data_IF_493496177244
#
_entry.id   IF_493496177244
#
_cell.length_a   1.000
_cell.length_b   1.000
_cell.length_c   1.000
_cell.angle_alpha   90.00
_cell.angle_beta   90.00
_cell.angle_gamma   90.00
#
_symmetry.space_group_name_H-M   'P 1'
#
loop_
_entity.id
_entity.type
_entity.pdbx_description
1 polymer ?
#
# COMPACT_ATOMS: atom_id res chain seq x y z
N UNK A 1 -23.30 -9.99 -2.81
CA UNK A 1 -22.51 -8.96 -3.75
C UNK A 1 -21.44 -8.97 -2.81
N UNK A 2 -20.37 -8.08 -3.47
CA UNK A 2 -19.09 -7.64 -3.18
C UNK A 2 -18.83 -6.42 -3.52
N UNK A 3 -17.96 -5.67 -2.65
CA UNK A 3 -18.00 -4.16 -2.97
C UNK A 3 -15.66 -4.40 -3.14
N UNK A 4 -14.61 -3.40 -3.68
CA UNK A 4 -13.80 -3.47 -3.42
C UNK A 4 -13.14 -2.81 -2.22
N UNK A 5 -13.21 -3.54 -1.07
CA UNK A 5 -13.07 -2.61 0.30
C UNK A 5 -11.70 -3.18 0.50
N UNK A 6 -10.97 -2.33 1.79
CA UNK A 6 -9.49 -2.66 2.05
C UNK A 6 -9.41 -4.31 2.72
N UNK A 7 -8.25 -4.12 2.24
CA UNK A 7 -8.04 -5.89 3.62
C UNK A 7 -8.50 -6.07 4.84
N UNK A 8 -8.02 -5.20 6.02
CA UNK A 8 -8.48 -4.54 7.01
C UNK A 8 -9.65 -4.55 7.58
N UNK A 9 -10.57 -4.77 8.26
CA UNK A 9 -12.29 -4.68 8.01
C UNK A 9 -12.64 -3.33 8.65
N UNK A 10 -11.88 -2.77 9.73
CA UNK A 10 -11.54 -2.09 10.39
C UNK A 10 -11.46 -0.09 9.80
N UNK A 11 -11.17 -0.50 8.65
CA UNK A 11 -10.48 0.93 7.60
C UNK A 11 -11.71 1.63 6.94
N UNK A 12 -11.86 2.72 7.75
CA UNK A 12 -12.91 3.79 7.20
C UNK A 12 -13.16 4.08 6.14
N UNK A 13 -14.03 4.26 5.01
CA UNK A 13 -14.59 4.51 3.98
C UNK A 13 -13.90 5.81 3.28
N UNK A 14 -13.30 7.13 4.31
CA UNK A 14 -13.05 7.86 3.82
C UNK A 14 -11.67 8.36 3.07
N UNK A 15 -10.92 8.26 3.93
CA UNK A 15 -9.22 8.39 3.39
C UNK A 15 -9.26 7.05 2.35
N UNK A 16 -9.79 6.23 2.28
CA UNK A 16 -9.63 4.82 1.75
C UNK A 16 -10.06 4.78 0.58
N UNK A 17 -11.26 5.31 0.14
CA UNK A 17 -11.78 5.93 -1.11
C UNK A 17 -11.37 7.12 -1.82
N UNK A 18 -10.71 7.70 -0.93
CA UNK A 18 -10.32 9.44 -1.36
C UNK A 18 -8.91 9.63 -2.20
N UNK A 19 -7.77 8.43 -1.23
CA UNK A 19 -6.60 8.49 -1.84
C UNK A 19 -6.05 7.04 -2.84
N UNK A 20 -7.07 6.60 -2.71
CA UNK A 20 -6.96 5.47 -3.71
C UNK A 20 -7.59 3.71 -3.18
N UNK A 21 -7.01 3.52 -2.44
CA UNK A 21 -7.43 2.39 -1.49
C UNK A 21 -7.08 0.58 -2.65
N UNK A 22 -6.24 0.04 -2.03
CA UNK A 22 -5.92 -1.30 -2.64
C UNK A 22 -6.61 -2.08 -2.00
N UNK A 23 -6.79 -3.46 -2.50
CA UNK A 23 -7.89 -4.06 -2.04
C UNK A 23 -7.62 -5.80 -2.63
N UNK A 24 -8.36 -6.82 -1.89
CA UNK A 24 -7.56 -8.59 -2.79
C UNK A 24 -8.12 -8.86 -3.56
N UNK A 25 -9.22 -7.55 -3.75
CA UNK A 25 -9.79 -7.49 -5.12
C UNK A 25 -9.15 -6.36 -6.62
N UNK A 26 -7.82 -5.73 -6.19
CA UNK A 26 -7.71 -4.74 -7.08
C UNK A 26 -7.39 -5.29 -8.62
N UNK A 27 -6.64 -6.52 -8.42
CA UNK A 27 -5.53 -7.10 -9.48
C UNK A 27 -7.15 -7.48 -10.62
N UNK A 28 -8.60 -7.53 -10.13
CA UNK A 28 -10.04 -7.90 -10.94
C UNK A 28 -10.62 -6.75 -11.37
N UNK A 29 -10.89 -5.84 -10.28
CA UNK A 29 -11.84 -4.78 -10.33
C UNK A 29 -11.23 -3.34 -9.79
N UNK A 30 -10.04 -2.94 -10.06
CA UNK A 30 -9.40 -1.71 -9.49
C UNK A 30 -8.93 -1.40 -8.68
N UNK A 31 -9.01 -0.06 -8.19
CA UNK A 31 -8.50 0.27 -7.11
C UNK A 31 -10.23 1.28 -6.37
N UNK A 32 -10.15 0.76 -5.29
CA UNK A 32 -11.66 1.76 -4.83
C UNK A 32 -11.69 2.69 -5.11
N UNK A 33 -10.78 3.89 -5.44
CA UNK A 33 -11.38 4.87 -6.25
C UNK A 33 -12.06 4.56 -7.63
N UNK A 34 -11.58 3.75 -8.47
CA UNK A 34 -12.00 3.24 -9.62
C UNK A 34 -13.06 2.94 -9.20
N UNK A 35 -13.72 2.57 -8.72
CA UNK A 35 -15.06 1.87 -8.11
C UNK A 35 -16.42 3.37 -7.69
N UNK A 36 -15.78 4.07 -7.69
CA UNK A 36 -16.58 5.62 -6.80
C UNK A 36 -17.51 5.57 -8.81
N UNK A 37 -18.92 5.83 -8.30
CA UNK A 37 -19.77 6.34 -9.53
C UNK A 37 -20.27 7.37 -9.02
N UNK A 38 -20.23 8.04 -7.49
CA UNK A 38 -20.59 9.26 -6.75
C UNK A 38 -19.96 9.82 -5.42
N UNK A 39 -20.42 10.75 -5.36
CA UNK A 39 -19.73 11.61 -4.45
C UNK A 39 -20.99 12.66 -3.72
N UNK A 40 -21.30 12.83 -2.69
CA UNK A 40 -21.64 13.68 -1.76
C UNK A 40 -21.32 14.68 -0.97
N UNK A 41 -20.58 15.85 -1.44
CA UNK A 41 -19.82 16.40 -0.55
C UNK A 41 -20.02 17.78 0.30
N UNK A 42 -19.85 18.25 1.23
CA UNK A 42 -20.04 19.77 2.01
C UNK A 42 -18.56 20.62 1.37
N UNK A 43 -18.86 21.49 0.94
CA UNK A 43 -17.84 22.16 0.57
C UNK A 43 -17.47 22.83 1.20
N UNK A 44 -16.20 23.72 1.39
CA UNK A 44 -15.49 24.95 2.19
C UNK A 44 -16.78 25.72 2.50
N UNK A 45 -17.77 26.42 1.58
CA UNK A 45 -19.10 27.10 2.03
C UNK A 45 -20.03 26.65 2.60
N UNK A 46 -20.26 25.51 2.82
CA UNK A 46 -21.14 24.92 3.49
C UNK A 46 -21.94 24.31 2.49
N UNK A 47 -21.69 24.23 1.02
CA UNK A 47 -22.92 23.56 0.03
C UNK A 47 -22.71 22.29 -0.08
N UNK A 48 -23.81 21.62 0.16
CA UNK A 48 -23.52 20.52 -0.70
C UNK A 48 -24.07 20.00 -1.82
N UNK A 49 -22.78 19.72 -2.69
CA UNK A 49 -22.84 19.29 -3.67
C UNK A 49 -22.78 17.86 -4.19
N UNK A 50 -23.58 17.19 -5.27
CA UNK A 50 -23.16 16.10 -5.77
C UNK A 50 -22.13 16.13 -7.15
N UNK A 51 -21.04 15.36 -6.89
CA UNK A 51 -20.05 14.80 -7.71
C UNK A 51 -19.95 13.79 -8.76
N UNK A 52 -20.04 13.82 -10.10
CA UNK A 52 -19.77 11.98 -10.49
C UNK A 52 -19.69 13.31 -11.98
N UNK A 53 -19.76 12.17 -12.97
CA UNK A 53 -18.70 11.96 -14.22
C UNK A 53 -20.04 13.43 -15.03
N UNK A 54 -21.23 13.53 -14.59
CA UNK A 54 -21.85 14.71 -15.39
C UNK A 54 -22.24 15.99 -14.60
N UNK A 55 -21.53 15.81 -13.23
CA UNK A 55 -22.09 16.96 -12.86
C UNK A 55 -20.47 17.47 -11.79
N UNK A 56 -20.44 18.40 -11.60
CA UNK A 56 -18.92 18.75 -10.43
C UNK A 56 -18.22 18.33 -11.46
N UNK A 57 -17.69 17.37 -12.65
CA UNK A 57 -16.74 16.68 -12.60
C UNK A 57 -14.96 17.02 -12.43
N UNK A 58 -14.51 17.88 -12.28
CA UNK A 58 -13.67 18.63 -12.40
C UNK A 58 -13.00 18.07 -10.36
N UNK A 59 -13.99 18.76 -10.08
CA UNK A 59 -13.94 18.35 -8.18
C UNK A 59 -14.19 16.65 -7.84
N UNK A 60 -15.02 15.74 -9.02
CA UNK A 60 -15.53 14.60 -8.74
C UNK A 60 -13.57 13.50 -8.73
N UNK A 61 -13.12 14.18 -10.20
CA UNK A 61 -11.99 13.92 -10.68
C UNK A 61 -10.67 14.44 -9.40
N UNK A 62 -10.74 15.29 -8.53
CA UNK A 62 -10.05 15.23 -7.46
C UNK A 62 -9.90 15.03 -6.15
N UNK A 63 -11.71 14.61 -5.68
CA UNK A 63 -11.68 13.44 -4.75
C UNK A 63 -11.33 12.20 -5.20
N UNK A 64 -11.24 11.86 -6.28
CA UNK A 64 -10.89 10.33 -6.56
C UNK A 64 -9.38 10.21 -6.55
N UNK A 65 -8.54 10.15 -5.80
CA UNK A 65 -7.29 10.09 -5.42
C UNK A 65 -6.70 11.32 -5.11
N UNK A 66 -7.24 12.30 -5.19
CA UNK A 66 -6.35 13.55 -4.81
C UNK A 66 -5.81 13.81 -3.23
N UNK A 67 -6.20 12.67 -2.19
CA UNK A 67 -6.14 12.61 -1.02
C UNK A 67 -7.20 13.06 -0.03
N UNK A 68 -7.85 12.58 0.92
CA UNK A 68 -8.86 12.79 2.13
C UNK A 68 -8.13 14.19 2.36
N UNK A 69 -9.42 14.57 3.43
CA UNK A 69 -9.40 15.93 3.87
C UNK A 69 -8.90 17.53 3.27
N UNK A 70 -8.86 17.16 2.47
CA UNK A 70 -8.20 18.72 1.55
C UNK A 70 -9.20 19.25 0.75
N UNK A 71 -10.40 18.43 0.28
CA UNK A 71 -11.26 19.34 -0.81
C UNK A 71 -12.68 19.74 -0.19
N UNK A 72 -13.19 18.80 0.96
CA UNK A 72 -14.34 18.92 1.61
C UNK A 72 -14.77 17.80 2.19
N UNK A 73 -15.68 17.88 2.94
CA UNK A 73 -16.78 16.81 3.83
C UNK A 73 -17.04 15.82 3.09
N UNK A 74 -16.94 14.01 2.96
CA UNK A 74 -17.33 13.34 2.26
C UNK A 74 -18.54 13.33 3.34
N UNK A 75 -19.78 13.15 2.76
CA UNK A 75 -21.11 12.49 3.44
C UNK A 75 -21.35 11.47 2.86
N UNK A 76 -21.61 11.27 1.76
CA UNK A 76 -21.70 9.90 0.70
C UNK A 76 -21.54 9.22 0.02
N UNK A 77 -21.28 8.20 -0.59
CA UNK A 77 -20.11 7.77 -1.69
C UNK A 77 -21.04 6.46 -2.38
N UNK A 78 -22.00 6.24 -3.71
CA UNK A 78 -22.25 5.30 -4.37
C UNK A 78 -20.94 4.57 -5.17
N UNK A 79 -20.75 3.24 -4.70
CA UNK A 79 -19.73 2.61 -5.03
C UNK A 79 -20.12 1.32 -5.91
N UNK A 80 -19.58 0.74 -6.89
CA UNK A 80 -20.03 -0.52 -7.66
C UNK A 80 -19.95 -1.66 -6.86
N UNK A 81 -21.06 -2.27 -7.08
CA UNK A 81 -20.80 -3.64 -6.33
C UNK A 81 -20.78 -4.80 -7.23
N UNK A 82 -20.16 -6.07 -7.02
CA UNK A 82 -19.85 -7.34 -7.69
C UNK A 82 -20.73 -8.53 -7.53
N UNK A 83 -21.00 -9.49 -8.37
CA UNK A 83 -21.06 -10.59 -7.87
C UNK A 83 -20.47 -11.59 -6.82
N UNK A 84 -20.39 -12.32 -5.71
CA UNK A 84 -19.77 -12.68 -5.12
C UNK A 84 -19.11 -13.62 -5.77
N UNK A 85 -17.46 -13.14 -5.45
CA UNK A 85 -16.60 -14.14 -6.17
C UNK A 85 -16.32 -15.42 -5.04
N UNK A 86 -15.98 -17.08 -5.79
CA UNK A 86 -14.92 -17.54 -5.05
C UNK A 86 -13.64 -17.31 -4.92
N UNK A 87 -12.98 -17.72 -3.90
CA UNK A 87 -11.57 -17.31 -4.09
C UNK A 87 -10.70 -18.92 -3.41
N UNK A 88 -10.10 -19.31 -4.27
CA UNK A 88 -9.16 -19.78 -4.23
C UNK A 88 -7.69 -19.91 -3.58
N UNK A 89 -7.30 -20.04 -2.29
CA UNK A 89 -6.37 -19.77 -1.78
C UNK A 89 -5.45 -20.40 -1.37
N UNK A 90 -3.96 -20.37 -0.72
CA UNK A 90 -3.34 -21.28 -0.26
C UNK A 90 -1.88 -20.09 0.44
N UNK A 91 -1.00 -20.74 1.47
CA UNK A 91 0.14 -20.23 1.82
C UNK A 91 1.07 -20.52 1.20
N UNK A 92 2.48 -19.63 1.20
CA UNK A 92 3.37 -20.30 0.78
C UNK A 92 4.38 -19.40 1.89
N UNK A 93 5.11 -20.35 2.83
CA UNK A 93 5.96 -19.74 3.46
C UNK A 93 7.59 -20.51 3.79
N UNK A 94 8.27 -19.62 3.92
CA UNK A 94 9.92 -20.13 3.80
C UNK A 94 10.24 -19.06 5.23
N UNK A 95 11.65 -20.10 6.03
CA UNK A 95 12.00 -19.84 6.85
C UNK A 95 13.68 -20.08 6.74
N UNK A 96 14.49 -18.79 7.51
CA UNK A 96 15.74 -19.23 7.85
C UNK A 96 15.70 -20.39 9.09
N UNK A 97 16.88 -21.19 8.43
CA UNK A 97 17.32 -22.37 9.49
C UNK A 97 18.24 -21.74 10.55
N UNK A 98 19.31 -20.51 9.81
CA UNK A 98 20.36 -20.06 10.46
C UNK A 98 20.09 -19.57 12.25
N UNK A 99 21.17 -19.76 12.82
CA UNK A 99 21.13 -19.11 14.44
C UNK A 99 21.23 -17.86 14.09
N UNK A 100 21.22 -16.83 13.34
CA UNK A 100 21.67 -15.55 13.42
C UNK A 100 20.71 -15.27 11.90
N UNK A 101 19.42 -15.66 12.04
CA UNK A 101 18.17 -15.72 10.84
C UNK A 101 18.34 -14.78 10.20
N UNK A 102 18.31 -13.25 11.32
CA UNK A 102 17.64 -11.83 11.00
C UNK A 102 19.33 -11.18 10.44
N UNK A 103 19.94 -11.84 10.19
CA UNK A 103 21.59 -11.22 9.69
C UNK A 103 21.27 -11.11 8.59
N UNK A 104 21.61 -9.43 7.83
CA UNK A 104 22.03 -9.09 6.73
C UNK A 104 22.51 -10.17 5.65
N UNK A 105 23.40 -10.94 6.12
CA UNK A 105 24.39 -11.65 5.17
C UNK A 105 23.61 -12.96 4.70
N UNK A 106 22.07 -13.33 5.44
CA UNK A 106 21.46 -14.15 4.89
C UNK A 106 21.20 -14.54 3.58
N UNK A 107 22.35 -14.47 2.86
CA UNK A 107 22.06 -14.63 1.37
C UNK A 107 20.93 -15.77 0.85
N UNK A 108 21.18 -17.05 1.07
CA UNK A 108 19.85 -17.76 1.38
C UNK A 108 18.57 -17.36 0.91
N UNK A 109 18.10 -16.90 2.29
CA UNK A 109 16.72 -16.29 2.24
C UNK A 109 16.45 -14.70 1.76
N UNK A 110 17.12 -13.80 1.51
CA UNK A 110 17.33 -12.43 0.96
C UNK A 110 16.95 -12.68 -0.57
N UNK A 111 18.24 -13.83 -1.20
CA UNK A 111 17.68 -14.31 -2.52
C UNK A 111 16.04 -14.77 -3.04
N UNK A 112 16.10 -15.51 -2.37
CA UNK A 112 14.84 -16.65 -2.16
C UNK A 112 13.57 -15.05 -2.18
N UNK A 113 13.68 -14.40 -1.36
CA UNK A 113 12.75 -13.28 -1.48
C UNK A 113 12.38 -12.68 -2.43
N UNK A 114 13.80 -12.05 -2.72
CA UNK A 114 13.84 -11.56 -3.94
C UNK A 114 13.27 -12.21 -5.23
N UNK A 115 13.75 -13.53 -5.26
CA UNK A 115 13.29 -13.85 -6.58
C UNK A 115 11.99 -14.07 -6.79
N UNK A 116 11.04 -14.53 -5.52
CA UNK A 116 9.86 -14.98 -5.40
C UNK A 116 9.09 -13.42 -5.49
N UNK A 117 9.23 -12.44 -4.74
CA UNK A 117 8.92 -10.57 -5.94
C UNK A 117 9.56 -10.52 -6.82
N UNK A 118 10.07 -10.95 -7.85
CA UNK A 118 10.90 -10.89 -9.21
C UNK A 118 9.91 -12.07 -10.00
N UNK A 119 8.93 -12.70 -9.76
CA UNK A 119 8.15 -13.65 -10.27
C UNK A 119 6.44 -13.29 -9.98
N UNK A 120 6.47 -12.18 -9.27
CA UNK A 120 4.87 -11.20 -9.09
C UNK A 120 4.54 -11.16 -10.59
N UNK A 121 4.89 -10.61 -11.36
CA UNK A 121 4.23 -10.56 -12.91
C UNK A 121 4.10 -11.51 -13.54
N UNK A 122 4.69 -12.64 -13.58
CA UNK A 122 4.98 -14.14 -14.10
C UNK A 122 3.41 -14.79 -13.14
N UNK A 123 3.17 -14.55 -11.71
CA UNK A 123 2.39 -14.84 -11.19
C UNK A 123 0.81 -14.36 -11.03
N UNK A 124 0.93 -13.11 -11.67
CA UNK A 124 -0.53 -12.75 -12.42
C UNK A 124 -0.73 -12.89 -13.82
N UNK A 125 0.14 -13.46 -14.29
CA UNK A 125 -0.59 -13.97 -16.11
C UNK A 125 -1.14 -15.58 -15.54
N UNK A 126 -0.94 -16.02 -14.64
CA UNK A 126 -1.59 -17.07 -13.65
C UNK A 126 -2.75 -17.10 -13.09
N UNK A 127 -2.71 -16.20 -13.06
CA UNK A 127 -4.37 -15.60 -12.26
C UNK A 127 -4.18 -15.48 -11.01
N UNK A 128 -3.04 -15.40 -10.34
CA UNK A 128 -2.37 -15.15 -8.98
C UNK A 128 -1.89 -14.18 -8.64
N UNK A 129 -2.61 -13.77 -7.36
CA UNK A 129 -2.82 -12.18 -6.32
C UNK A 129 -1.99 -12.66 -5.02
N UNK A 130 -1.70 -11.91 -4.32
CA UNK A 130 -2.03 -11.70 -2.72
C UNK A 130 -1.17 -10.63 -1.97
N UNK A 131 -1.00 -11.46 -0.70
CA UNK A 131 -0.34 -10.09 0.06
C UNK A 131 0.87 -11.41 0.39
N UNK A 132 2.39 -10.73 0.83
CA UNK A 132 3.16 -11.10 1.41
C UNK A 132 3.46 -10.61 2.34
N UNK A 133 4.62 -10.89 3.33
CA UNK A 133 5.33 -10.25 3.94
C UNK A 133 6.64 -10.93 5.02
N UNK A 134 8.01 -10.29 5.17
CA UNK A 134 8.77 -10.75 5.88
C UNK A 134 8.72 -9.93 7.29
N UNK A 135 8.75 -10.73 8.37
CA UNK A 135 8.71 -10.67 9.74
C UNK A 135 10.10 -11.12 10.46
N UNK A 136 10.81 -10.14 10.86
CA UNK A 136 11.54 -10.85 11.92
C UNK A 136 10.72 -11.22 13.04
N UNK A 137 11.05 -12.51 14.06
CA UNK A 137 10.49 -12.93 14.82
C UNK A 137 11.38 -12.76 16.26
N UNK A 138 11.39 -12.09 17.38
CA UNK A 138 12.21 -12.06 18.00
C UNK A 138 12.23 -12.13 19.17
N UNK A 139 10.44 -12.59 19.37
CA UNK A 139 9.81 -13.89 20.35
C UNK A 139 10.26 -14.97 20.15
N UNK A 140 11.51 -15.78 20.96
CA UNK A 140 11.58 -17.14 20.50
C UNK A 140 10.66 -18.16 21.27
N UNK A 141 10.20 -19.21 20.76
CA UNK A 141 10.70 -21.02 20.93
C UNK A 141 12.41 -20.90 21.25
N UNK A 142 12.74 -20.86 22.50
CA UNK A 142 13.99 -21.19 23.21
C UNK A 142 15.31 -20.04 22.67
N UNK A 143 15.12 -18.70 22.85
CA UNK A 143 16.02 -17.89 22.22
C UNK A 143 16.71 -17.88 20.99
N UNK A 144 16.37 -18.29 19.77
CA UNK A 144 16.58 -17.83 18.74
C UNK A 144 15.77 -17.06 17.79
N UNK A 145 16.56 -16.16 17.27
CA UNK A 145 15.89 -15.01 16.40
C UNK A 145 15.37 -15.81 14.90
N UNK A 146 14.19 -15.52 14.42
CA UNK A 146 13.73 -16.10 12.85
C UNK A 146 13.16 -15.01 12.07
N UNK A 147 13.63 -15.18 11.07
CA UNK A 147 13.32 -15.02 9.85
C UNK A 147 12.51 -15.57 8.99
N UNK A 148 10.70 -14.94 8.66
CA UNK A 148 9.81 -15.48 8.14
C UNK A 148 9.83 -15.10 6.94
N UNK A 149 9.29 -15.44 5.76
CA UNK A 149 8.79 -15.08 4.82
C UNK A 149 7.33 -16.03 4.36
N UNK A 150 6.29 -15.09 4.29
CA UNK A 150 5.15 -15.34 4.44
C UNK A 150 3.88 -14.87 3.28
N UNK A 151 3.64 -15.39 2.19
CA UNK A 151 2.33 -15.23 0.86
C UNK A 151 1.45 -15.96 1.25
N UNK A 152 0.54 -14.97 1.53
CA UNK A 152 -1.20 -15.24 1.45
C UNK A 152 -1.32 -15.68 -0.44
N UNK A 153 -1.07 -16.45 -1.17
CA UNK A 153 -1.53 -16.61 -2.75
C UNK A 153 -3.13 -16.52 -2.90
N UNK A 154 -3.84 -15.82 -3.47
CA UNK A 154 -5.28 -16.16 -4.05
C UNK A 154 -5.27 -16.26 -5.49
N UNK A 155 -6.58 -17.01 -5.79
CA UNK A 155 -7.20 -16.67 -7.46
C UNK A 155 -8.69 -16.77 -7.02
N UNK A 156 -9.22 -16.17 -8.15
CA UNK A 156 -10.58 -15.92 -8.52
C UNK A 156 -11.01 -16.59 -9.60
N UNK A 157 -10.07 -17.79 -10.22
CA UNK A 157 -10.40 -18.77 -11.14
C UNK A 157 -11.62 -19.60 -11.17
N UNK A 158 -12.32 -19.83 -12.04
CA UNK A 158 -13.31 -21.05 -11.32
C UNK A 158 -11.93 -22.78 -10.88
N UNK A 159 -11.30 -22.65 -10.97
CA UNK A 159 -11.17 -24.03 -10.94
C UNK A 159 -8.79 -23.95 -11.02
N UNK A 160 -8.85 -23.03 -9.88
CA UNK A 160 -6.98 -22.41 -10.12
C UNK A 160 -6.21 -23.85 -9.44
N UNK A 161 -5.00 -24.46 -10.33
CA UNK A 161 -4.68 -25.34 -9.38
C UNK A 161 -3.22 -24.61 -9.12
N UNK A 162 -3.32 -24.30 -7.87
CA UNK A 162 -2.34 -23.52 -6.64
C UNK A 162 -1.03 -23.98 -7.03
N UNK A 163 -1.32 -25.49 -6.50
CA UNK A 163 0.07 -26.05 -6.37
C UNK A 163 0.70 -26.46 -7.47
N UNK A 164 0.12 -26.87 -8.47
CA UNK A 164 0.78 -27.42 -10.02
C UNK A 164 1.52 -25.92 -10.58
N UNK A 165 1.03 -24.52 -10.24
CA UNK A 165 1.66 -23.21 -10.55
C UNK A 165 2.60 -22.82 -9.65
N UNK A 166 2.50 -23.73 -8.95
CA UNK A 166 3.25 -23.29 -7.29
C UNK A 166 4.64 -24.13 -7.88
N UNK A 167 4.34 -25.25 -7.65
CA UNK A 167 5.17 -26.44 -7.77
C UNK A 167 6.81 -25.77 -8.38
N UNK A 168 7.24 -25.24 -9.57
CA UNK A 168 8.25 -24.79 -10.15
C UNK A 168 9.25 -24.11 -9.21
N UNK A 169 8.34 -23.05 -8.28
CA UNK A 169 8.84 -22.20 -7.26
C UNK A 169 9.17 -23.26 -5.99
N UNK A 170 8.57 -24.06 -5.60
CA UNK A 170 8.37 -25.06 -4.28
C UNK A 170 9.66 -25.67 -4.76
N UNK A 171 9.96 -26.17 -5.86
CA UNK A 171 10.87 -26.87 -6.41
C UNK A 171 12.54 -26.46 -5.89
N UNK A 172 12.44 -24.89 -6.55
CA UNK A 172 13.69 -24.36 -6.27
C UNK A 172 13.74 -24.00 -4.78
N UNK A 173 12.68 -23.77 -3.88
CA UNK A 173 12.64 -23.59 -2.32
C UNK A 173 13.23 -24.50 -1.53
N UNK A 174 12.37 -25.73 -1.74
CA UNK A 174 12.99 -26.75 -1.64
C UNK A 174 14.16 -27.09 -1.17
N UNK A 175 15.29 -27.60 -2.21
CA UNK A 175 16.50 -26.96 -2.62
C UNK A 175 17.38 -26.06 -2.13
N UNK A 176 16.98 -24.80 -1.57
CA UNK A 176 17.85 -24.41 -1.40
C UNK A 176 18.29 -24.47 0.29
N UNK A 177 19.69 -24.67 -0.04
CA UNK A 177 20.06 -24.28 1.61
C UNK A 177 20.00 -23.33 2.60
N UNK A 178 19.78 -23.51 4.00
CA UNK A 178 19.28 -23.14 4.81
C UNK A 178 17.81 -22.67 4.89
N UNK A 179 16.96 -22.64 4.17
CA UNK A 179 15.21 -22.53 4.16
C UNK A 179 14.74 -24.29 4.83
N UNK A 180 13.64 -23.69 5.45
CA UNK A 180 12.93 -24.60 5.69
C UNK A 180 11.15 -23.78 5.06
N UNK A 181 11.09 -24.41 4.21
CA UNK A 181 9.67 -24.34 3.55
C UNK A 181 8.31 -25.01 3.39
N UNK A 182 7.63 -24.38 3.74
CA UNK A 182 5.95 -25.04 3.16
C UNK A 182 4.77 -24.35 2.72
N UNK A 183 3.99 -25.37 2.03
CA UNK A 183 2.94 -25.17 1.22
C UNK A 183 1.56 -25.85 1.24
N UNK A 184 0.56 -25.41 2.38
CA UNK A 184 -0.18 -26.29 2.59
C UNK A 184 -1.49 -26.41 1.15
N UNK A 185 -2.34 -27.70 1.46
CA UNK A 185 -3.52 -27.54 0.34
C UNK A 185 -3.99 -26.00 0.36
N UNK A 186 -4.66 -26.25 -1.04
CA UNK A 186 -5.77 -25.28 -1.52
C UNK A 186 -6.85 -25.19 -1.13
N UNK A 187 -7.21 -24.21 -0.69
CA UNK A 187 -8.91 -24.18 0.10
C UNK A 187 -9.74 -23.03 -1.05
N UNK A 188 -10.92 -23.62 -1.34
CA UNK A 188 -11.84 -22.57 -1.84
C UNK A 188 -13.24 -21.95 -0.68
N UNK A 189 -13.02 -20.42 -0.98
CA UNK A 189 -14.58 -20.28 -0.26
C UNK A 189 -15.03 -18.96 -0.96
N UNK A 190 -16.01 -18.84 -0.04
CA UNK A 190 -16.63 -17.83 -0.42
C UNK A 190 -15.42 -16.24 -0.18
N UNK A 191 -15.51 -15.32 -0.53
CA UNK A 191 -14.56 -14.14 -0.94
C UNK A 191 -14.91 -13.27 0.73
N UNK A 192 -16.27 -13.31 1.13
CA UNK A 192 -16.76 -12.75 2.59
C UNK A 192 -15.99 -13.70 3.52
N UNK A 193 -15.82 -14.38 3.40
CA UNK A 193 -15.64 -15.95 4.75
C UNK A 193 -14.10 -16.27 4.36
N UNK A 194 -13.11 -15.82 3.42
CA UNK A 194 -12.01 -16.10 2.96
C UNK A 194 -11.69 -14.48 3.94
N UNK A 195 -12.37 -13.32 3.36
CA UNK A 195 -12.08 -12.12 4.44
C UNK A 195 -11.87 -11.85 5.58
N UNK A 196 -12.88 -12.62 6.46
CA UNK A 196 -13.13 -12.76 7.67
C UNK A 196 -12.19 -13.75 8.71
N UNK A 197 -11.89 -14.84 7.70
CA UNK A 197 -10.81 -15.55 8.24
C UNK A 197 -8.89 -15.35 8.39
N UNK A 198 -8.61 -14.63 6.91
CA UNK A 198 -7.47 -14.28 6.57
C UNK A 198 -6.94 -12.82 6.62
N UNK A 199 -8.24 -11.92 6.46
CA UNK A 199 -7.72 -10.37 6.41
C UNK A 199 -8.11 -10.01 7.73
N UNK A 200 -8.08 -10.39 9.11
CA UNK A 200 -7.89 -9.88 10.30
C UNK A 200 -7.53 -8.98 10.27
N UNK A 201 -8.56 -7.77 10.96
CA UNK A 201 -7.18 -6.63 11.43
C UNK A 201 -6.11 -6.55 12.39
N UNK A 202 -5.43 -5.68 11.58
CA UNK A 202 -4.59 -5.27 12.48
C UNK A 202 -3.85 -5.06 14.28
N UNK A 203 -3.40 -5.79 15.10
CA UNK A 203 -2.95 -4.75 16.07
C UNK A 203 -2.92 -3.61 15.75
N UNK A 204 -3.82 -2.46 16.63
CA UNK A 204 -3.77 -1.05 16.54
C UNK A 204 -2.96 -0.80 18.72
N UNK A 205 -3.19 0.76 18.46
CA UNK A 205 -2.38 1.16 19.77
C UNK A 205 -1.29 0.95 19.93
N UNK A 206 -0.53 1.17 19.04
CA UNK A 206 0.88 0.94 19.04
C UNK A 206 1.73 2.78 18.16
N UNK A 207 2.53 2.96 18.44
CA UNK A 207 3.29 3.71 18.09
C UNK A 207 3.78 3.47 16.55
N UNK A 208 3.69 3.89 15.52
CA UNK A 208 4.28 3.24 14.27
C UNK A 208 4.70 4.40 12.96
N UNK A 209 5.90 4.48 12.67
CA UNK A 209 6.16 5.38 11.22
C UNK A 209 6.06 4.44 10.15
N UNK A 210 5.02 4.78 8.77
CA UNK A 210 4.64 4.02 7.90
C UNK A 210 6.11 4.34 7.19
N UNK A 211 6.12 3.24 6.11
CA UNK A 211 6.99 3.88 4.69
C UNK A 211 6.25 3.31 3.70
N UNK A 212 6.56 3.66 2.33
CA UNK A 212 6.03 2.84 1.51
C UNK A 212 6.89 3.27 -0.25
N UNK A 213 6.55 2.51 -1.02
CA UNK A 213 6.93 2.59 -2.63
C UNK A 213 6.36 1.55 -3.31
N UNK A 214 5.77 2.25 -4.37
CA UNK A 214 5.18 1.29 -5.64
C UNK A 214 6.44 1.04 -6.39
N UNK A 215 6.56 -0.61 -6.82
CA UNK A 215 7.12 -0.75 -7.70
C UNK A 215 6.91 -1.73 -8.89
N UNK A 216 7.09 -1.45 -9.87
CA UNK A 216 6.87 -1.73 -11.32
C UNK A 216 7.38 -3.21 -11.96
N UNK A 217 7.42 -3.40 -12.88
CA UNK A 217 7.44 -4.50 -13.55
C UNK A 217 9.46 -4.55 -13.96
N UNK A 218 9.84 -3.57 -14.32
CA UNK A 218 11.56 -3.16 -14.20
C UNK A 218 12.33 -3.24 -13.08
N UNK A 219 11.39 -2.87 -11.91
CA UNK A 219 11.59 -2.75 -9.95
C UNK A 219 11.80 -3.74 -9.25
N UNK A 220 10.62 -4.28 -9.83
CA UNK A 220 10.89 -6.10 -9.30
C UNK A 220 11.90 -7.14 -10.19
N UNK A 221 12.12 -7.03 -11.34
CA UNK A 221 12.65 -7.46 -12.01
C UNK A 221 14.29 -7.24 -11.46
N UNK A 222 14.85 -6.19 -11.13
CA UNK A 222 16.34 -5.92 -10.39
C UNK A 222 16.70 -6.53 -9.60
N UNK A 223 16.84 -7.65 -9.05
CA UNK A 223 16.58 -8.65 -8.15
C UNK A 223 18.05 -7.94 -6.87
N UNK A 224 19.52 -7.46 -7.47
CA UNK A 224 19.88 -7.12 -6.65
C UNK A 224 19.47 -5.95 -5.88
N UNK A 225 18.88 -4.88 -6.53
CA UNK A 225 18.39 -3.67 -5.88
C UNK A 225 17.16 -4.16 -4.90
N UNK A 226 16.51 -4.97 -5.08
CA UNK A 226 15.41 -5.43 -4.16
C UNK A 226 15.83 -6.48 -3.05
N UNK A 227 17.01 -6.99 -3.23
CA UNK A 227 17.93 -7.74 -2.08
C UNK A 227 18.41 -6.94 -1.43
N UNK A 228 19.33 -5.40 -1.85
CA UNK A 228 19.67 -4.83 -0.93
C UNK A 228 18.63 -4.00 -0.13
N UNK A 229 17.28 -3.59 -0.68
CA UNK A 229 16.04 -3.05 -0.16
C UNK A 229 15.39 -4.32 1.42
N UNK A 230 15.85 -5.51 0.69
CA UNK A 230 14.74 -6.19 1.87
C UNK A 230 15.97 -6.54 2.75
N UNK A 231 16.95 -6.81 2.91
CA UNK A 231 18.35 -6.43 3.66
C UNK A 231 18.08 -5.60 4.42
N UNK A 232 17.42 -4.28 4.38
CA UNK A 232 17.35 -3.39 5.29
C UNK A 232 16.34 -2.94 6.31
N UNK A 233 15.41 -3.96 6.17
CA UNK A 233 14.18 -4.41 6.40
C UNK A 233 14.38 -6.06 7.34
N UNK A 234 15.86 -5.87 8.02
CA UNK A 234 16.29 -7.58 8.63
C UNK A 234 15.55 -7.65 9.85
N UNK A 235 15.58 -5.89 10.60
CA UNK A 235 14.80 -6.47 11.70
C UNK A 235 13.39 -5.36 12.17
N UNK A 236 12.55 -5.47 11.01
CA UNK A 236 11.41 -4.31 10.77
C UNK A 236 10.60 -5.07 10.25
N UNK A 237 9.56 -4.69 10.08
CA UNK A 237 8.15 -5.71 9.19
C UNK A 237 8.38 -4.85 8.00
N UNK A 238 8.04 -5.84 7.08
CA UNK A 238 7.99 -5.76 5.35
C UNK A 238 6.68 -6.22 5.15
N UNK A 239 5.94 -5.98 3.84
CA UNK A 239 4.65 -6.11 3.41
C UNK A 239 4.61 -5.76 2.21
N UNK A 240 4.27 -6.77 1.16
CA UNK A 240 4.42 -6.27 -0.17
C UNK A 240 2.54 -6.45 -0.47
N UNK A 241 1.68 -5.53 -1.21
CA UNK A 241 0.68 -5.96 -1.76
C UNK A 241 1.04 -6.28 -3.26
N UNK A 242 0.61 -7.26 -3.72
CA UNK A 242 0.60 -7.61 -5.27
C UNK A 242 -0.55 -7.12 -5.68
N UNK A 243 -0.64 -6.09 -6.50
CA UNK A 243 -1.91 -4.79 -7.41
C UNK A 243 -1.66 -5.13 -8.32
N UNK A 244 -0.33 -5.92 -9.14
CA UNK A 244 -0.42 -6.03 -10.25
C UNK A 244 -2.00 -6.67 -11.22
N UNK A 245 -2.35 -6.00 -12.53
CA UNK A 245 -3.54 -6.47 -13.11
C UNK A 245 -4.28 -5.82 -14.03
N UNK A 246 -5.15 -6.50 -14.69
CA UNK A 246 -5.98 -5.68 -15.46
C UNK A 246 -7.58 -4.77 -14.37
N UNK A 247 -7.29 -5.08 -13.40
CA UNK A 247 -8.17 -4.12 -12.48
C UNK A 247 -7.48 -2.92 -12.57
N UNK A 248 -6.88 -2.51 -12.54
CA UNK A 248 -5.39 -1.72 -11.84
C UNK A 248 -4.90 -1.00 -13.00
N UNK A 249 -4.45 -1.46 -13.83
CA UNK A 249 -3.27 -1.63 -15.15
C UNK A 249 -4.18 -0.96 -16.50
N UNK A 250 -5.37 -2.00 -16.33
CA UNK A 250 -6.14 -1.22 -17.41
C UNK A 250 -6.37 0.56 -17.45
N UNK A 251 -6.11 0.86 -17.81
CA UNK A 251 -6.94 2.57 -18.18
C UNK A 251 -8.75 2.75 -18.06
N UNK A 252 -8.85 3.38 -16.36
CA UNK A 252 -10.40 3.47 -16.29
C UNK A 252 -11.21 4.44 -17.19
N UNK A 253 -11.99 3.83 -17.19
CA UNK A 253 -13.21 4.24 -18.00
C UNK A 253 -13.56 5.89 -17.84
N UNK A 254 -13.24 6.24 -16.50
CA UNK A 254 -13.27 7.79 -16.01
C UNK A 254 -12.12 7.90 -15.37
N UNK A 255 -11.36 9.10 -15.62
CA UNK A 255 -10.18 9.69 -15.56
C UNK A 255 -9.83 10.02 -13.61
N UNK A 256 -9.00 9.79 -13.05
CA UNK A 256 -9.11 10.04 -11.40
C UNK A 256 -7.76 10.58 -11.12
N UNK A 257 -7.84 11.55 -9.97
CA UNK A 257 -6.50 12.29 -9.53
C UNK A 257 -5.54 11.19 -9.20
N UNK A 258 -5.45 9.99 -8.63
CA UNK A 258 -4.81 8.70 -8.15
C UNK A 258 -3.47 8.90 -8.97
N UNK A 259 -2.18 8.80 -8.22
CA UNK A 259 -0.71 8.69 -8.90
C UNK A 259 -1.20 7.98 -9.91
N UNK A 260 -0.49 8.50 -11.56
CA UNK A 260 -0.71 7.31 -13.03
C UNK A 260 0.72 6.28 -12.46
N UNK A 261 1.29 6.50 -11.71
CA UNK A 261 2.14 4.67 -11.34
C UNK A 261 1.65 4.27 -10.98
N UNK A 262 0.24 3.76 -10.27
CA UNK A 262 -0.56 2.81 -10.29
C UNK A 262 -0.46 1.90 -11.14
N UNK A 263 -1.05 2.59 -12.07
CA UNK A 263 -1.69 1.89 -13.77
C UNK A 263 -0.23 1.18 -14.15
N UNK A 264 1.11 0.96 -13.51
CA UNK A 264 2.11 0.37 -14.12
C UNK A 264 2.61 -0.79 -12.94
N UNK A 265 1.93 -0.66 -11.57
CA UNK A 265 2.42 -1.07 -10.38
C UNK A 265 2.43 -2.04 -10.46
N UNK A 266 3.57 -3.12 -10.19
CA UNK A 266 3.38 -4.81 -9.62
C UNK A 266 2.56 -5.11 -8.08
N UNK A 267 3.66 -4.15 -7.53
CA UNK A 267 3.34 -4.41 -5.90
C UNK A 267 3.44 -3.66 -5.25
N UNK A 268 2.96 -2.67 -4.01
CA UNK A 268 2.86 -1.33 -3.09
C UNK A 268 3.35 -1.89 -2.40
N UNK A 269 4.97 -1.87 -1.95
CA UNK A 269 5.81 -2.28 -0.85
C UNK A 269 5.35 -1.37 0.54
N UNK A 270 5.53 -2.03 1.43
CA UNK A 270 5.04 -1.20 2.86
C UNK A 270 5.89 -1.56 3.78
N UNK A 271 6.17 -0.22 4.79
CA UNK A 271 7.52 -0.84 6.22
C UNK A 271 6.52 -0.28 7.04
N UNK A 272 7.15 -1.24 8.57
CA UNK A 272 6.88 -0.72 9.87
C UNK A 272 7.41 -0.29 10.44
N UNK A 273 7.86 0.85 11.47
CA UNK A 273 9.23 1.19 12.23
C UNK A 273 8.03 1.70 13.80
N UNK A 274 8.11 0.07 14.48
CA UNK A 274 7.50 0.46 16.07
C UNK A 274 8.38 1.15 16.83
N UNK A 275 7.79 1.62 18.18
CA UNK A 275 8.19 2.59 19.15
C UNK A 275 6.97 2.60 20.38
N UNK A 276 7.87 2.66 21.65
CA UNK A 276 6.36 2.40 22.63
C UNK A 276 5.54 3.39 22.49
N UNK A 277 4.53 3.34 22.84
CA UNK A 277 3.44 4.05 23.50
C UNK A 277 4.10 4.77 25.25
N UNK A 278 3.99 6.27 24.92
CA UNK A 278 4.68 7.14 26.15
C UNK A 278 6.16 7.02 25.88
N UNK A 279 7.01 6.25 24.95
CA UNK A 279 8.23 6.32 24.81
C UNK A 279 8.73 7.36 25.06
N UNK A 280 10.16 7.50 24.92
CA UNK A 280 11.22 8.64 25.33
C UNK A 280 11.44 8.98 23.84
N UNK A 281 11.77 10.96 23.66
CA UNK A 281 11.63 11.44 22.48
C UNK A 281 12.99 11.20 22.17
N UNK A 282 13.93 10.13 22.28
CA UNK A 282 15.04 9.13 22.34
C UNK A 282 14.83 8.09 21.60
N UNK A 283 13.96 7.56 21.70
CA UNK A 283 13.26 6.42 21.12
C UNK A 283 12.55 6.46 19.97
N UNK A 284 11.59 7.67 19.90
CA UNK A 284 10.88 8.26 18.90
C UNK A 284 12.00 8.55 17.63
N UNK A 285 12.69 9.64 18.40
CA UNK A 285 13.66 9.69 17.11
C UNK A 285 14.40 8.94 16.60
N UNK A 286 15.07 7.62 17.11
CA UNK A 286 15.68 6.62 16.39
C UNK A 286 14.50 6.20 15.42
N UNK A 287 13.22 5.45 15.63
CA UNK A 287 12.58 4.97 15.15
C UNK A 287 12.28 5.65 13.68
N UNK A 288 12.25 7.12 14.40
CA UNK A 288 12.06 8.35 12.84
C UNK A 288 13.11 8.10 12.08
N UNK A 289 14.67 7.82 12.16
CA UNK A 289 16.00 7.59 11.47
C UNK A 289 16.15 6.09 10.70
N UNK A 290 15.33 5.33 11.79
CA UNK A 290 15.58 4.24 10.97
C UNK A 290 13.99 3.95 9.33
N UNK A 291 13.20 4.47 10.33
CA UNK A 291 12.02 4.60 9.06
C UNK A 291 12.44 6.11 7.58
N UNK A 292 12.95 6.63 8.08
CA UNK A 292 13.71 7.66 7.02
C UNK A 292 14.99 7.04 6.20
N UNK A 293 16.25 6.31 6.57
CA UNK A 293 16.89 5.36 5.78
C UNK A 293 15.91 4.06 5.26
N UNK A 294 15.04 3.49 6.26
CA UNK A 294 14.55 2.09 5.28
C UNK A 294 13.24 2.80 3.78
N UNK A 295 13.03 4.62 4.07
CA UNK A 295 12.04 4.78 2.90
C UNK A 295 12.57 4.91 1.97
N UNK A 296 13.60 5.62 2.28
CA UNK A 296 15.37 6.07 0.99
C UNK A 296 15.28 4.66 0.48
N UNK A 297 15.85 3.31 1.29
CA UNK A 297 16.41 2.17 0.59
C UNK A 297 15.32 1.36 -0.34
N UNK A 298 13.10 1.64 -0.27
CA UNK A 298 12.44 1.77 -0.93
C UNK A 298 11.92 2.20 -1.94
N UNK A 299 12.85 3.68 -1.95
CA UNK A 299 12.71 4.45 -3.22
C UNK A 299 13.76 4.27 -3.92
N UNK A 300 14.99 3.72 -3.48
CA UNK A 300 16.12 3.39 -4.41
C UNK A 300 15.72 1.96 -5.29
N UNK A 301 14.72 1.61 -4.91
CA UNK A 301 14.20 0.20 -5.89
C UNK A 301 13.49 0.60 -7.31
N UNK A 302 12.86 2.15 -6.75
CA UNK A 302 12.01 2.44 -7.77
C UNK A 302 11.93 3.89 -8.07
N UNK A 303 12.67 5.06 -8.48
CA UNK A 303 12.41 6.40 -7.97
C UNK A 303 12.31 6.91 -8.85
N UNK A 304 11.67 6.26 -9.93
CA UNK A 304 10.28 6.94 -11.37
C UNK A 304 9.19 6.41 -10.93
N UNK A 305 8.76 5.72 -9.46
CA UNK A 305 7.76 5.41 -9.41
C UNK A 305 7.32 6.60 -8.00
N UNK A 306 5.96 5.99 -7.50
CA UNK A 306 5.50 6.95 -6.28
C UNK A 306 5.09 6.23 -5.07
N UNK A 307 4.42 6.80 -4.21
CA UNK A 307 3.94 6.09 -3.05
C UNK A 307 1.88 6.44 -2.59
N UNK A 308 2.06 5.34 -1.64
CA UNK A 308 0.48 5.57 -1.81
C UNK A 308 0.11 6.81 -0.59
N UNK A 309 -0.19 7.87 -1.26
CA UNK A 309 -1.02 8.80 0.15
C UNK A 309 -1.47 8.24 1.20
N UNK A 310 -2.09 6.98 1.59
CA UNK A 310 -2.68 7.03 2.94
C UNK A 310 -1.99 5.83 3.78
N UNK A 311 -0.66 5.60 2.75
CA UNK A 311 0.51 4.43 3.75
C UNK A 311 1.82 4.84 3.44
N UNK A 312 1.87 6.31 3.90
CA UNK A 312 3.37 6.86 3.78
C UNK A 312 4.18 7.43 4.82
N UNK A 313 5.23 7.36 4.81
CA UNK A 313 6.20 8.56 5.81
C UNK A 313 5.75 9.56 5.70
N UNK A 314 5.75 10.10 7.15
CA UNK A 314 5.72 11.71 7.42
C UNK A 314 6.58 12.49 6.73
N UNK A 315 7.90 11.80 6.23
CA UNK A 315 8.70 13.12 6.12
C UNK A 315 9.18 12.52 4.66
N UNK A 316 7.57 11.65 3.95
CA UNK A 316 7.78 11.54 2.52
C UNK A 316 8.92 12.77 1.70
N UNK A 317 9.94 12.75 1.28
CA UNK A 317 10.48 13.51 -0.01
C UNK A 317 9.65 14.02 -1.17
N UNK A 318 9.80 15.42 -1.31
CA UNK A 318 8.80 16.22 -2.19
C UNK A 318 7.38 15.11 -2.42
N UNK A 319 6.75 15.21 -1.68
CA UNK A 319 5.35 14.40 -0.87
C UNK A 319 4.81 14.73 -2.45
N UNK A 320 4.89 15.92 -2.69
CA UNK A 320 3.45 16.36 -4.27
C UNK A 320 3.50 15.45 -5.27
N UNK A 321 5.27 15.01 -5.81
CA UNK A 321 5.80 14.29 -6.56
C UNK A 321 5.57 12.86 -6.29
N UNK A 322 5.57 12.41 -4.80
CA UNK A 322 5.53 11.14 -4.70
C UNK A 322 4.15 10.72 -4.50
N UNK A 323 2.99 11.77 -3.70
CA UNK A 323 1.78 11.28 -4.00
C UNK A 323 0.81 11.03 -4.87
N UNK A 324 1.28 12.07 -6.31
CA UNK A 324 0.19 12.79 -7.09
C UNK A 324 0.98 12.62 -8.56
N UNK A 325 2.48 12.69 -8.41
CA UNK A 325 3.36 13.07 -9.77
C UNK A 325 2.68 14.22 -10.11
N UNK A 326 2.22 14.01 -11.80
CA UNK A 326 1.82 15.01 -12.65
C UNK A 326 0.74 15.45 -12.67
N UNK A 327 -0.53 14.85 -11.83
CA UNK A 327 -1.21 15.27 -11.30
C UNK A 327 -1.43 16.26 -10.36
N UNK A 328 -0.36 16.36 -9.41
CA UNK A 328 -0.19 17.71 -8.15
C UNK A 328 -0.85 19.06 -8.57
N UNK A 329 0.02 19.60 -9.61
CA UNK A 329 -0.36 21.04 -10.41
C UNK A 329 -1.60 21.27 -10.41
N UNK A 330 -2.11 20.50 -11.17
CA UNK A 330 -4.37 20.67 -11.03
C UNK A 330 -5.17 20.29 -10.13
N UNK A 331 -4.69 19.50 -9.24
CA UNK A 331 -5.24 19.20 -7.80
C UNK A 331 -4.76 20.79 -6.88
N UNK A 332 -3.71 21.13 -7.02
CA UNK A 332 -3.52 22.26 -6.09
C UNK A 332 -4.06 23.60 -7.25
N UNK A 333 -4.93 23.44 -8.34
CA UNK A 333 -5.30 24.79 -8.96
C UNK A 333 -6.41 24.28 -8.75
N UNK A 334 -7.31 23.09 -8.72
CA UNK A 334 -8.54 22.77 -8.02
C UNK A 334 -8.75 23.29 -6.92
N UNK A 335 -7.97 22.95 -5.60
CA UNK A 335 -7.84 23.40 -4.08
C UNK A 335 -8.08 24.88 -3.83
N UNK A 336 -6.74 25.46 -4.82
CA UNK A 336 -7.18 26.91 -4.51
C UNK A 336 -8.34 27.27 -4.99
N UNK A 337 -9.14 27.09 -6.03
CA UNK A 337 -10.42 27.53 -6.50
C UNK A 337 -11.51 26.96 -5.64
N UNK A 338 -11.47 26.31 -5.10
CA UNK A 338 -12.77 25.51 -4.30
C UNK A 338 -12.62 25.64 -2.61
N UNK A 339 -11.18 25.90 -2.31
CA UNK A 339 -11.01 26.45 -0.82
C UNK A 339 -9.85 27.71 -0.88
N UNK A 340 -9.76 28.26 -1.14
CA UNK A 340 -9.22 29.56 -1.26
C UNK A 340 -9.07 29.76 0.07
N UNK A 341 -9.52 29.93 0.97
CA UNK A 341 -9.42 30.12 2.17
C UNK A 341 -8.38 29.17 3.48
N UNK A 342 -8.45 27.82 2.77
CA UNK A 342 -7.73 26.94 3.42
C UNK A 342 -8.59 26.52 4.49
N UNK A 343 -9.93 26.10 4.64
CA UNK A 343 -10.56 25.86 5.70
C UNK A 343 -10.45 24.43 6.16
N UNK A 344 -10.19 23.45 4.85
CA UNK A 344 -9.63 22.14 4.68
C UNK A 344 -7.81 22.26 4.86
N UNK A 345 -7.60 21.77 6.02
CA UNK A 345 -5.69 21.66 6.25
C UNK A 345 -5.31 20.23 6.69
N UNK A 346 -4.82 19.32 6.02
CA UNK A 346 -3.50 18.79 6.48
C UNK A 346 -2.53 18.35 6.17
N UNK A 347 -1.88 17.60 6.94
CA UNK A 347 -0.22 17.69 6.88
C UNK A 347 0.11 16.58 5.46
N UNK A 348 0.90 17.06 4.56
CA UNK A 348 1.22 16.45 3.35
C UNK A 348 0.03 16.17 2.36
N UNK A 349 -1.21 17.12 2.62
CA UNK A 349 -1.82 17.40 1.32
C UNK A 349 -2.21 18.47 0.23
N UNK A 350 -2.71 18.06 -0.82
CA UNK A 350 -2.53 19.38 -1.63
C UNK A 350 -3.26 20.57 -1.14
N UNK A 351 -2.11 21.39 -1.61
CA UNK A 351 -2.29 22.88 -0.75
C UNK A 351 -1.90 23.03 0.46
N UNK A 352 -1.17 21.77 1.27
CA UNK A 352 -0.70 22.07 2.77
C UNK A 352 0.54 23.04 2.53
N UNK A 353 1.49 23.28 1.87
CA UNK A 353 2.50 24.51 1.52
C UNK A 353 2.07 25.65 1.25
N UNK A 354 0.66 26.09 1.58
CA UNK A 354 0.32 27.39 1.37
C UNK A 354 0.39 27.77 2.86
N UNK A 355 0.59 27.17 4.24
CA UNK A 355 0.11 26.81 5.38
C UNK A 355 1.27 26.64 6.08
N UNK A 356 2.28 27.00 7.29
CA UNK A 356 2.97 26.62 8.23
C UNK A 356 2.29 25.54 9.35
N UNK A 357 2.58 24.47 9.83
CA UNK A 357 2.81 24.28 11.27
C UNK A 357 3.79 24.70 12.22
N UNK A 358 3.00 25.54 13.14
CA UNK A 358 4.10 25.74 14.29
C UNK A 358 4.38 25.04 15.18
N UNK A 359 5.44 25.33 15.89
CA UNK A 359 5.46 24.50 16.73
C UNK A 359 4.94 24.32 18.42
N UNK A 360 4.23 25.27 18.34
CA UNK A 360 2.99 25.42 19.40
C UNK A 360 2.01 24.82 19.06
N UNK A 361 1.83 24.34 17.52
CA UNK A 361 0.55 23.66 17.44
C UNK A 361 -0.43 24.64 16.42
N UNK A 362 0.04 25.88 16.08
CA UNK A 362 -0.70 26.72 15.32
C UNK A 362 -0.48 26.70 13.91
N UNK A 363 -1.53 26.73 13.35
CA UNK A 363 -1.20 27.14 11.91
C UNK A 363 -1.40 28.12 11.00
N UNK A 364 -0.23 28.62 10.60
CA UNK A 364 -0.63 30.16 10.08
C UNK A 364 -0.42 30.10 8.68
N UNK A 365 -1.15 31.19 7.51
CA UNK A 365 -0.94 31.09 6.33
C UNK A 365 0.33 31.67 5.96
N UNK A 366 1.10 31.35 5.12
CA UNK A 366 2.41 31.63 3.93
C UNK A 366 2.31 32.44 3.67
N UNK A 367 2.69 33.91 4.07
CA UNK A 367 2.72 35.55 3.17
C UNK A 367 3.36 35.14 1.71
N UNK A 368 3.19 35.08 0.64
CA UNK A 368 3.74 35.11 -0.63
C UNK A 368 4.13 36.23 -0.79
N UNK A 369 4.70 37.10 0.05
CA UNK A 369 5.13 38.42 0.03
C UNK A 369 6.11 38.60 1.22
N UNK A 370 7.94 38.61 0.73
CA UNK A 370 8.77 38.87 0.18
C UNK A 370 10.30 38.20 0.31
N UNK A 371 9.92 38.24 -1.20
CA UNK A 371 11.68 37.27 -2.01
C UNK A 371 11.72 38.05 -2.99
#
# INVERSE_FOLDING_TARGET
MTIVGGADPNVGLGGYLTGGGHSPLSSRYGLAVDNIVEMFVATPTGDIIRANVCENQEFFWAIRGGGGATFGVLLNATIRAYPMPSVTFTRLDFNSTKEEATDKNNTAFYNAASRLISDLPDLYTKGISGYFSMVPITEPVEGKSQMNFAFLLYSFESNPTLQEKLSPIMSQLNITPGLTTSLPDQQTLRFIDFQAIYMRSDSVGMNRFTVSRLWDAPAVSDTENVNRALRSFSNSFLQGTAVTGSGVQRKPLEDSAVHPAWRRTVVHMMGNVGYALGGSEDERSAAMQLADTLSEDLYAVAPDMGCYVNEAHIHQPDYRKAFWGENYDKLLGIKRRVDPAGVFWCEMCVGADDWILQADGRICKMDKGVS
#
